data_IF_554078257836
#
_entry.id   IF_554078257836
#
_cell.length_a   1.000
_cell.length_b   1.000
_cell.length_c   1.000
_cell.angle_alpha   90.00
_cell.angle_beta   90.00
_cell.angle_gamma   90.00
#
_symmetry.space_group_name_H-M   'P 1'
#
loop_
_entity.id
_entity.type
_entity.pdbx_description
1 polymer ?
#
# COMPACT_ATOMS: atom_id res chain seq x y z
N UNK A 1 -8.93 2.12 4.18
CA UNK A 1 -9.99 2.30 3.88
C UNK A 1 -10.02 3.83 4.00
N UNK A 2 -11.10 4.56 3.33
CA UNK A 2 -11.18 6.22 3.70
C UNK A 2 -10.43 6.80 4.72
N UNK A 3 -10.50 6.24 5.66
CA UNK A 3 -10.34 7.44 7.43
C UNK A 3 -11.87 8.07 7.47
N UNK A 4 -13.01 7.71 7.18
CA UNK A 4 -14.18 8.30 7.47
C UNK A 4 -14.36 9.72 6.60
N UNK A 5 -13.58 9.49 5.55
CA UNK A 5 -13.71 10.64 4.04
C UNK A 5 -15.05 9.80 3.32
N UNK A 6 -16.31 10.43 3.11
CA UNK A 6 -17.30 9.93 2.65
C UNK A 6 -18.23 9.52 3.26
N UNK A 7 -17.93 8.87 4.37
CA UNK A 7 -18.68 7.88 4.56
C UNK A 7 -17.61 6.95 6.05
N UNK A 8 -18.72 5.96 6.51
CA UNK A 8 -17.89 4.21 6.96
C UNK A 8 -18.08 3.37 5.54
N UNK A 9 -18.63 3.54 4.93
CA UNK A 9 -19.06 2.67 3.48
C UNK A 9 -18.87 2.79 2.56
N UNK A 10 -18.45 2.30 0.95
CA UNK A 10 -18.23 2.69 0.01
C UNK A 10 -19.56 3.24 -0.62
N UNK A 11 -20.95 2.67 -0.60
CA UNK A 11 -22.46 3.33 -0.67
C UNK A 11 -22.16 5.23 0.41
N UNK A 12 -22.28 4.87 1.23
CA UNK A 12 -21.72 6.67 1.78
C UNK A 12 -21.04 7.25 1.19
N UNK A 13 -19.86 6.90 0.70
CA UNK A 13 -18.91 7.30 0.23
C UNK A 13 -19.10 7.71 -0.89
N UNK A 14 -19.96 7.03 -1.84
CA UNK A 14 -20.61 7.38 -3.55
C UNK A 14 -21.30 8.67 -3.18
N UNK A 15 -22.48 8.28 -2.29
CA UNK A 15 -23.56 9.42 -2.16
C UNK A 15 -22.68 10.66 -1.42
N UNK A 16 -21.81 10.80 -1.08
CA UNK A 16 -21.10 12.29 -0.19
C UNK A 16 -19.74 12.53 -0.56
N UNK A 17 -19.30 12.00 -1.32
CA UNK A 17 -18.38 12.70 -2.23
C UNK A 17 -18.63 13.05 -3.36
N UNK A 18 -18.17 13.97 -3.85
CA UNK A 18 -18.36 14.85 -5.59
C UNK A 18 -17.01 14.14 -5.83
N UNK A 19 -17.75 13.92 -7.32
CA UNK A 19 -16.13 13.24 -7.65
C UNK A 19 -14.64 14.01 -8.17
N UNK A 20 -15.12 15.36 -7.59
CA UNK A 20 -14.08 16.67 -8.16
C UNK A 20 -12.84 16.57 -6.90
N UNK A 21 -13.55 16.22 -5.38
CA UNK A 21 -12.80 15.90 -4.20
C UNK A 21 -12.39 14.56 -4.35
N UNK A 22 -13.08 13.23 -4.78
CA UNK A 22 -12.91 12.40 -5.03
C UNK A 22 -11.23 12.09 -5.86
N UNK A 23 -11.32 12.80 -7.08
CA UNK A 23 -9.91 13.28 -7.40
C UNK A 23 -8.87 13.95 -6.93
N UNK A 24 -9.18 15.02 -5.64
CA UNK A 24 -8.12 15.29 -5.31
C UNK A 24 -7.53 14.65 -4.35
N UNK A 25 -8.84 13.70 -3.26
CA UNK A 25 -8.15 12.78 -3.04
C UNK A 25 -7.13 11.54 -3.52
N UNK A 26 -7.30 11.52 -4.24
CA UNK A 26 -6.72 10.69 -5.56
C UNK A 26 -5.20 11.08 -5.52
N UNK A 27 -4.98 12.54 -6.28
CA UNK A 27 -3.74 12.92 -6.18
C UNK A 27 -3.17 13.49 -4.73
N UNK A 28 -3.84 13.21 -3.78
CA UNK A 28 -2.93 13.35 -2.40
C UNK A 28 -2.30 11.84 -2.22
N UNK A 29 -2.87 10.84 -2.04
CA UNK A 29 -2.69 10.44 -2.01
C UNK A 29 -1.90 9.74 -2.81
N UNK A 30 -1.83 9.83 -4.22
CA UNK A 30 -0.50 9.43 -5.10
C UNK A 30 0.68 10.12 -4.37
N UNK A 31 0.51 11.46 -4.19
CA UNK A 31 1.68 12.05 -3.37
C UNK A 31 1.98 11.63 -2.08
N UNK A 32 1.21 11.47 -1.52
CA UNK A 32 1.46 11.08 0.48
C UNK A 32 1.11 9.71 0.81
N UNK A 33 0.97 8.98 -0.27
CA UNK A 33 0.67 7.53 0.28
C UNK A 33 -0.61 7.34 1.23
N UNK A 34 -1.58 6.33 1.46
CA UNK A 34 -2.45 6.00 2.03
C UNK A 34 -2.73 6.95 3.06
N UNK A 35 -4.04 6.90 3.08
CA UNK A 35 -4.76 7.46 4.20
C UNK A 35 -4.72 7.35 5.23
N UNK A 36 -4.67 5.94 5.77
CA UNK A 36 -4.62 4.86 7.02
C UNK A 36 -3.54 5.41 7.40
N UNK A 37 -3.49 6.41 9.00
CA UNK A 37 -2.51 6.56 9.41
C UNK A 37 -1.35 5.20 9.96
N UNK A 38 -2.55 4.15 10.42
CA UNK A 38 -1.90 3.15 10.70
C UNK A 38 -0.62 2.40 10.62
N UNK A 39 -1.09 2.30 8.67
CA UNK A 39 0.22 1.81 7.83
C UNK A 39 0.78 2.69 7.53
N UNK A 40 0.69 4.09 7.70
CA UNK A 40 2.02 5.20 7.71
C UNK A 40 2.80 4.75 8.92
N UNK A 41 2.53 4.63 10.18
CA UNK A 41 3.30 4.41 11.20
C UNK A 41 4.15 3.15 10.89
N UNK A 42 3.22 2.42 10.53
CA UNK A 42 3.91 0.43 10.46
C UNK A 42 5.03 0.51 9.55
N UNK A 43 4.80 1.39 8.17
CA UNK A 43 5.84 1.86 7.10
C UNK A 43 7.18 2.36 7.71
N UNK A 44 6.78 3.36 8.32
CA UNK A 44 8.03 4.50 9.23
C UNK A 44 8.47 3.36 10.71
N UNK A 45 8.14 2.32 10.92
CA UNK A 45 8.85 1.35 12.06
C UNK A 45 9.79 0.45 11.27
N UNK A 46 8.79 0.20 10.45
CA UNK A 46 9.67 -1.03 9.29
C UNK A 46 10.88 -0.24 8.69
N UNK A 47 11.01 0.86 8.53
CA UNK A 47 12.44 1.69 7.87
C UNK A 47 13.16 1.68 8.54
N UNK A 48 12.68 1.79 10.04
CA UNK A 48 13.65 2.25 11.27
C UNK A 48 14.35 1.27 11.78
N UNK A 49 13.88 -0.01 11.69
CA UNK A 49 13.92 -1.17 12.29
C UNK A 49 15.12 -1.56 11.01
N UNK A 50 14.94 -1.75 9.93
CA UNK A 50 15.49 -2.44 8.87
C UNK A 50 16.82 -1.39 8.80
N UNK A 51 16.77 0.11 8.81
CA UNK A 51 18.04 0.25 8.77
C UNK A 51 19.08 0.45 10.54
N UNK A 52 18.38 0.33 11.59
CA UNK A 52 19.16 -0.29 13.12
C UNK A 52 19.70 -1.95 12.64
N UNK A 53 18.34 -2.88 12.26
CA UNK A 53 19.34 -4.00 11.67
C UNK A 53 20.34 -4.11 10.91
N UNK A 54 20.65 -3.42 9.55
CA UNK A 54 21.26 -3.28 8.95
C UNK A 54 22.70 -2.79 9.19
N UNK A 55 22.47 -1.78 9.82
CA UNK A 55 23.98 -1.61 10.74
C UNK A 55 24.67 -2.31 11.81
N UNK A 56 24.07 -3.36 12.15
CA UNK A 56 24.68 -4.58 13.25
C UNK A 56 24.36 -5.96 12.42
N UNK A 57 24.48 -5.50 11.28
CA UNK A 57 24.52 -6.84 10.58
C UNK A 57 25.41 -7.43 10.01
N UNK A 58 25.83 -8.92 10.39
CA UNK A 58 27.18 -9.78 9.75
C UNK A 58 26.95 -9.46 8.18
N UNK A 59 28.07 -8.98 7.36
CA UNK A 59 28.64 -8.58 6.31
C UNK A 59 28.01 -9.72 5.21
N UNK A 60 27.59 -11.08 5.53
CA UNK A 60 27.84 -12.45 5.40
C UNK A 60 26.16 -12.47 5.20
N UNK A 61 25.57 -12.37 6.07
CA UNK A 61 24.06 -12.39 6.03
C UNK A 61 23.26 -11.32 4.70
N UNK A 62 22.33 -11.51 4.64
CA UNK A 62 21.01 -10.98 2.92
C UNK A 62 21.11 -9.60 4.11
N UNK A 63 20.61 -8.19 3.58
CA UNK A 63 20.02 -7.30 4.14
C UNK A 63 18.99 -7.31 4.55
N UNK A 64 18.43 -6.77 5.63
CA UNK A 64 17.09 -6.91 5.71
C UNK A 64 16.13 -5.45 5.34
N UNK A 65 14.61 -6.17 4.83
CA UNK A 65 14.18 -4.71 4.01
C UNK A 65 13.04 -4.58 5.07
N UNK A 66 12.50 -3.12 4.71
CA UNK A 66 11.42 -2.76 5.64
C UNK A 66 10.12 -3.79 5.74
N UNK A 67 9.98 -4.45 4.86
CA UNK A 67 8.72 -5.22 4.87
C UNK A 67 9.25 -6.38 5.22
N UNK A 68 10.40 -7.24 6.20
CA UNK A 68 10.81 -8.17 7.04
C UNK A 68 10.44 -7.45 8.67
N UNK A 69 9.78 -6.23 8.82
CA UNK A 69 9.41 -5.90 10.02
C UNK A 69 7.59 -5.01 9.78
N UNK A 70 7.07 -5.69 8.86
CA UNK A 70 5.97 -4.90 8.69
C UNK A 70 5.02 -6.13 8.50
N UNK A 71 3.88 -6.18 9.22
CA UNK A 71 2.63 -7.09 8.86
C UNK A 71 1.70 -6.87 7.82
N UNK A 72 1.81 -5.77 7.63
CA UNK A 72 0.50 -5.74 6.17
C UNK A 72 1.40 -5.12 4.84
N UNK A 73 2.86 -5.13 4.92
CA UNK A 73 3.54 -4.68 3.62
C UNK A 73 4.25 -5.97 3.28
N UNK A 74 3.49 -6.78 1.88
CA UNK A 74 4.52 -7.60 1.75
C UNK A 74 5.38 -6.98 0.75
N UNK A 75 6.65 -7.97 0.68
CA UNK A 75 7.74 -7.86 -0.68
C UNK A 75 7.42 -7.79 -1.85
N UNK A 76 7.07 -6.68 -2.98
CA UNK A 76 6.44 -6.91 -4.12
C UNK A 76 7.28 -8.35 -4.66
N UNK A 77 6.22 -9.20 -4.88
CA UNK A 77 6.27 -10.25 -5.60
C UNK A 77 7.48 -10.10 -6.79
N UNK A 78 8.34 -10.69 -7.05
CA UNK A 78 9.30 -10.55 -7.83
C UNK A 78 8.49 -10.38 -9.44
N UNK A 79 8.87 -9.58 -9.71
CA UNK A 79 7.73 -9.22 -11.79
C UNK A 79 8.00 -10.76 -11.83
N UNK A 80 7.09 -11.07 -11.64
CA UNK A 80 6.80 -12.95 -12.55
C UNK A 80 6.06 -12.32 -14.19
N UNK A 81 6.38 -12.48 -14.90
CA UNK A 81 5.52 -12.16 -16.36
C UNK A 81 4.47 -11.74 -16.42
N UNK A 82 3.68 -12.69 -15.73
CA UNK A 82 1.86 -12.00 -15.14
C UNK A 82 1.33 -11.26 -14.22
N UNK A 83 2.48 -10.61 -13.64
CA UNK A 83 1.97 -10.02 -12.67
C UNK A 83 2.00 -7.96 -13.38
N UNK A 84 2.28 -7.72 -14.47
CA UNK A 84 1.45 -6.66 -14.81
C UNK A 84 0.01 -6.67 -15.09
N UNK A 85 0.02 -6.01 -14.11
CA UNK A 85 -1.87 -5.39 -13.87
C UNK A 85 -2.67 -5.52 -15.16
N UNK A 86 -3.06 -6.55 -15.54
CA UNK A 86 -3.96 -7.57 -16.26
C UNK A 86 -5.18 -6.07 -16.26
N UNK A 87 -5.86 -5.73 -17.60
CA UNK A 87 -6.95 -4.83 -17.61
C UNK A 87 -8.18 -5.80 -16.85
N UNK A 88 -8.87 -4.96 -16.71
CA UNK A 88 -10.10 -5.11 -15.78
C UNK A 88 -11.11 -6.29 -16.87
N UNK A 89 -10.69 -6.59 -18.15
CA UNK A 89 -11.92 -7.19 -19.11
C UNK A 89 -10.61 -8.76 -19.06
N UNK A 90 -9.58 -8.61 -18.74
CA UNK A 90 -8.70 -9.78 -18.83
C UNK A 90 -8.96 -10.62 -17.15
N UNK A 91 -8.84 -10.03 -16.21
CA UNK A 91 -9.60 -10.05 -15.09
C UNK A 91 -10.70 -11.25 -14.73
N UNK A 92 -11.54 -10.31 -15.69
CA UNK A 92 -13.22 -11.03 -15.43
C UNK A 92 -12.98 -12.47 -16.36
N UNK A 93 -11.78 -13.05 -17.33
CA UNK A 93 -11.47 -14.33 -17.95
C UNK A 93 -11.33 -15.13 -17.14
N UNK A 94 -10.21 -14.45 -16.13
CA UNK A 94 -9.93 -15.73 -15.33
C UNK A 94 -10.49 -16.51 -13.81
N UNK A 95 -12.07 -15.87 -13.82
CA UNK A 95 -12.54 -15.88 -12.71
C UNK A 95 -13.96 -17.49 -13.27
N UNK A 96 -12.84 -18.33 -14.51
CA UNK A 96 -13.97 -19.51 -14.51
C UNK A 96 -13.73 -20.27 -13.80
#
# INVERSE_FOLDING_TARGET
MLNGIGGKTIAEAKERLSIIEYKKWTLYRNKYGSLNPGLRTEWASGVISSVIANTNRDPKHPAFTPTDFTQHFDEPEPEQESDQPISLKEAMNTWH
#
